data_IF_885584830435
#
_entry.id   IF_885584830435
#
_cell.length_a   1.000
_cell.length_b   1.000
_cell.length_c   1.000
_cell.angle_alpha   90.00
_cell.angle_beta   90.00
_cell.angle_gamma   90.00
#
_symmetry.space_group_name_H-M   'P 1'
#
loop_
_entity.id
_entity.type
_entity.pdbx_description
1 polymer ?
#
# COMPACT_ATOMS: atom_id res chain seq x y z
N UNK A 1 -1.90 -4.89 -18.23
CA UNK A 1 -1.36 -4.45 -16.43
C UNK A 1 -1.76 -2.66 -16.53
N UNK A 2 -1.86 -2.46 -15.13
CA UNK A 2 -1.79 -0.77 -15.11
C UNK A 2 -1.11 0.12 -15.30
N UNK A 3 -1.58 0.89 -16.44
CA UNK A 3 -0.66 1.90 -17.04
C UNK A 3 -0.09 2.88 -16.41
N UNK A 4 -0.67 2.74 -15.25
CA UNK A 4 -0.17 3.99 -14.03
C UNK A 4 0.15 2.92 -12.55
N UNK A 5 1.14 3.78 -11.93
CA UNK A 5 1.54 3.06 -10.58
C UNK A 5 0.29 3.13 -9.75
N UNK A 6 0.37 2.23 -8.56
CA UNK A 6 -0.48 2.46 -7.51
C UNK A 6 -0.53 3.92 -6.91
N UNK A 7 -1.15 4.54 -6.47
CA UNK A 7 -1.28 5.85 -5.41
C UNK A 7 -1.24 4.91 -3.77
N UNK A 8 -0.32 5.34 -2.85
CA UNK A 8 -0.21 5.35 -1.79
C UNK A 8 -0.28 6.24 -1.01
N UNK A 9 -1.46 6.06 0.06
CA UNK A 9 -1.93 7.21 1.14
C UNK A 9 -1.59 7.02 2.61
N UNK A 10 -0.88 7.82 3.48
CA UNK A 10 -0.82 7.20 4.74
C UNK A 10 -1.51 8.52 5.45
N UNK A 11 -1.62 8.52 6.59
CA UNK A 11 -2.50 9.46 7.64
C UNK A 11 -1.51 10.21 7.81
N UNK A 12 -0.51 9.89 8.41
CA UNK A 12 0.87 10.55 9.03
C UNK A 12 1.97 10.43 7.77
N UNK A 13 2.92 11.30 7.86
CA UNK A 13 4.07 11.66 7.12
C UNK A 13 5.42 10.62 7.61
N UNK A 14 5.36 10.67 8.85
CA UNK A 14 5.92 10.47 9.66
C UNK A 14 5.30 9.05 10.73
N UNK A 15 5.99 7.96 11.24
CA UNK A 15 5.60 7.02 12.26
C UNK A 15 6.97 6.74 13.07
N UNK A 16 6.55 6.78 14.41
CA UNK A 16 7.65 6.04 15.36
C UNK A 16 7.28 4.60 15.45
N UNK A 17 8.20 3.67 16.08
CA UNK A 17 8.20 2.47 16.83
C UNK A 17 6.95 2.46 17.92
N UNK A 18 5.96 1.38 17.58
CA UNK A 18 4.63 1.16 18.39
C UNK A 18 3.78 2.13 17.54
N UNK A 19 3.40 2.96 17.09
CA UNK A 19 2.30 3.76 16.17
C UNK A 19 1.88 2.98 15.05
N UNK A 20 0.42 3.26 14.94
CA UNK A 20 -0.23 2.83 14.00
C UNK A 20 -0.13 3.00 13.09
N UNK A 21 0.14 2.52 11.48
CA UNK A 21 0.66 2.94 10.76
C UNK A 21 -0.99 2.84 9.86
N UNK A 22 -2.22 3.75 9.46
CA UNK A 22 -2.82 3.41 9.25
C UNK A 22 -2.76 3.72 6.95
N UNK A 23 -2.55 2.57 6.09
CA UNK A 23 -2.37 2.79 4.74
C UNK A 23 -3.34 2.42 3.81
N UNK A 24 -3.68 3.26 3.28
CA UNK A 24 -4.05 2.76 1.76
C UNK A 24 -3.58 2.74 0.43
N UNK A 25 -3.40 1.65 -0.47
CA UNK A 25 -3.14 1.50 -1.53
C UNK A 25 -4.20 1.74 -2.60
N UNK A 26 -4.03 2.28 -3.53
CA UNK A 26 -5.15 1.84 -4.71
C UNK A 26 -4.57 2.47 -5.85
N UNK A 27 -4.63 1.29 -6.74
CA UNK A 27 -4.47 1.44 -8.29
C UNK A 27 -6.00 1.71 -9.06
N UNK A 28 -5.51 2.67 -10.39
CA UNK A 28 -6.86 2.55 -11.12
C UNK A 28 -7.47 1.40 -12.04
N UNK A 29 -8.82 1.42 -12.38
CA UNK A 29 -8.72 0.51 -12.86
C UNK A 29 -8.55 -0.30 -13.72
N UNK A 30 -7.93 -1.84 -13.90
CA UNK A 30 -7.30 -2.53 -14.68
C UNK A 30 -8.02 -3.92 -15.10
N UNK A 31 -7.72 -4.20 -16.20
CA UNK A 31 -7.83 -5.82 -16.51
C UNK A 31 -6.75 -6.52 -16.74
N UNK A 32 -6.34 -7.69 -16.47
CA UNK A 32 -7.25 -8.25 -15.79
C UNK A 32 -6.62 -7.67 -13.81
N UNK A 33 -7.54 -7.77 -13.10
CA UNK A 33 -7.48 -7.16 -11.87
C UNK A 33 -6.33 -7.13 -11.12
N UNK A 34 -5.89 -5.72 -10.74
CA UNK A 34 -4.83 -5.68 -9.46
C UNK A 34 -4.32 -6.59 -8.89
N UNK A 35 -3.26 -7.21 -8.27
CA UNK A 35 -3.17 -7.86 -6.89
C UNK A 35 -1.88 -6.53 -6.41
N UNK A 36 -2.56 -6.26 -4.59
CA UNK A 36 -1.81 -5.21 -4.59
C UNK A 36 -1.35 -5.71 -2.90
N UNK A 37 0.24 -5.77 -2.77
CA UNK A 37 0.55 -6.11 -1.87
C UNK A 37 1.72 -5.10 -1.20
N UNK A 38 1.28 -4.71 -0.03
CA UNK A 38 2.36 -3.66 1.30
C UNK A 38 3.38 -4.48 1.44
N UNK A 39 4.62 -3.83 2.23
CA UNK A 39 5.70 -3.85 2.16
C UNK A 39 5.95 -2.80 3.12
N UNK A 40 6.72 -3.00 4.36
CA UNK A 40 7.54 -1.89 5.42
C UNK A 40 8.58 -2.07 5.21
N UNK A 41 9.37 -1.33 5.27
CA UNK A 41 10.82 -1.50 4.95
C UNK A 41 11.52 -3.36 4.12
N UNK A 42 10.86 -3.40 3.09
CA UNK A 42 11.02 -4.39 2.39
C UNK A 42 10.30 -5.23 2.88
N UNK A 43 9.90 -5.49 4.15
CA UNK A 43 9.03 -6.75 4.55
C UNK A 43 7.46 -7.14 4.29
N UNK A 44 7.24 -8.01 3.85
CA UNK A 44 5.77 -8.12 3.11
C UNK A 44 4.83 -8.05 4.80
N UNK A 45 3.74 -7.35 4.64
CA UNK A 45 2.93 -7.01 5.64
C UNK A 45 1.84 -8.16 5.59
N UNK A 46 1.53 -8.94 6.01
CA UNK A 46 0.36 -9.64 6.21
C UNK A 46 -0.96 -9.91 5.75
N UNK A 47 -1.94 -9.71 5.34
CA UNK A 47 -3.37 -9.71 5.40
C UNK A 47 -3.55 -10.66 6.39
N UNK A 48 -3.94 -9.85 7.81
CA UNK A 48 -4.72 -11.10 9.06
C UNK A 48 -5.93 -10.87 8.19
#
# INVERSE_FOLDING_TARGET
>A
FPEKRPQLFTELTRYEPGDILRANCSTPPSRPRAELRFTINNMPVSKQ
#
